data_IF_457840602274
#
_entry.id   IF_457840602274
#
_cell.length_a   1.000
_cell.length_b   1.000
_cell.length_c   1.000
_cell.angle_alpha   90.00
_cell.angle_beta   90.00
_cell.angle_gamma   90.00
#
_symmetry.space_group_name_H-M   'P 1'
#
loop_
_entity.id
_entity.type
_entity.pdbx_description
1 polymer ?
#
# COMPACT_ATOMS: atom_id res chain seq x y z
N UNK A 1 1.57 4.96 27.19
CA UNK A 1 3.00 5.46 26.30
C UNK A 1 4.03 4.91 26.64
N UNK A 2 4.87 4.31 25.48
CA UNK A 2 6.00 3.91 26.08
C UNK A 2 7.11 4.18 24.74
N UNK A 3 8.48 4.09 25.58
CA UNK A 3 9.65 4.05 23.98
C UNK A 3 10.38 2.73 23.87
N UNK A 4 10.38 2.47 22.57
CA UNK A 4 11.22 1.30 22.56
C UNK A 4 12.66 1.47 21.48
N UNK A 5 13.52 1.22 21.71
CA UNK A 5 14.86 1.55 21.01
C UNK A 5 14.67 0.74 19.96
N UNK A 6 14.47 1.30 18.60
CA UNK A 6 15.12 1.09 17.17
C UNK A 6 16.28 0.88 17.03
N UNK A 7 16.43 0.36 15.63
CA UNK A 7 18.03 0.90 15.02
C UNK A 7 18.19 1.75 15.09
N UNK A 8 17.64 3.24 14.08
CA UNK A 8 17.99 4.02 14.36
C UNK A 8 17.28 5.77 15.01
N UNK A 9 16.15 4.98 15.74
CA UNK A 9 15.38 6.12 16.74
C UNK A 9 14.88 5.41 17.93
N UNK A 10 13.92 6.22 18.63
CA UNK A 10 12.96 5.92 19.33
C UNK A 10 12.07 5.84 18.74
N UNK A 11 11.11 4.76 18.73
CA UNK A 11 10.06 4.02 18.41
C UNK A 11 9.12 4.53 19.36
N UNK A 12 7.67 5.42 19.70
CA UNK A 12 7.39 6.08 20.24
C UNK A 12 5.58 5.54 20.33
N UNK A 13 5.28 4.64 21.31
CA UNK A 13 3.93 3.37 20.98
C UNK A 13 3.04 4.52 22.13
N UNK A 14 2.13 4.91 21.01
CA UNK A 14 1.00 5.12 22.29
C UNK A 14 -0.19 4.31 21.56
N UNK A 15 -0.79 3.83 23.08
CA UNK A 15 -2.02 2.54 23.43
C UNK A 15 -3.41 3.09 23.60
N UNK A 16 -3.22 4.45 24.37
CA UNK A 16 -4.10 5.09 24.76
C UNK A 16 -5.01 5.49 23.81
N UNK A 17 -6.35 5.34 24.16
CA UNK A 17 -7.58 5.96 22.75
C UNK A 17 -7.25 7.33 22.91
N UNK A 18 -7.18 8.24 24.26
CA UNK A 18 -7.45 9.60 23.75
C UNK A 18 -6.51 10.70 23.47
N UNK A 19 -4.98 9.65 23.95
CA UNK A 19 -4.14 10.35 23.10
C UNK A 19 -3.48 9.86 22.29
N UNK A 20 -4.29 8.92 21.23
CA UNK A 20 -4.15 9.02 19.54
C UNK A 20 -5.50 9.64 18.98
N UNK A 21 -6.50 10.11 19.89
CA UNK A 21 -7.01 10.95 19.02
C UNK A 21 -6.42 12.60 19.47
N UNK A 22 -5.89 12.85 20.30
CA UNK A 22 -5.52 14.13 20.54
C UNK A 22 -3.94 14.16 19.94
N UNK A 23 -3.30 12.92 19.40
CA UNK A 23 -1.76 12.91 18.45
C UNK A 23 -2.64 13.02 16.94
N UNK A 24 -4.00 12.72 16.57
CA UNK A 24 -4.65 13.07 15.56
C UNK A 24 -4.46 14.45 15.03
N UNK A 25 -4.73 15.07 15.79
CA UNK A 25 -5.18 16.69 16.00
C UNK A 25 -4.45 17.70 16.10
N UNK A 26 -2.85 16.71 16.39
CA UNK A 26 -2.26 17.62 16.62
C UNK A 26 -1.82 18.41 14.40
N UNK A 27 -1.48 19.43 15.21
CA UNK A 27 -0.91 19.99 13.56
C UNK A 27 0.74 19.58 12.72
N UNK A 28 0.30 19.82 11.71
CA UNK A 28 1.79 19.25 11.28
C UNK A 28 2.85 19.74 11.43
N UNK A 29 3.13 20.91 12.25
CA UNK A 29 4.01 21.50 12.59
C UNK A 29 4.56 21.09 13.99
N UNK A 30 4.10 20.32 14.68
CA UNK A 30 4.27 19.42 15.51
C UNK A 30 4.74 18.03 15.30
N UNK A 31 3.63 17.50 14.64
CA UNK A 31 3.87 15.80 14.14
C UNK A 31 3.91 15.98 12.76
N UNK A 32 4.56 15.02 11.81
CA UNK A 32 4.69 15.70 10.39
C UNK A 32 5.30 14.08 9.81
N UNK A 33 3.62 13.90 9.71
CA UNK A 33 3.54 12.11 8.53
C UNK A 33 4.59 11.98 7.36
N UNK A 34 4.52 13.86 6.80
CA UNK A 34 5.51 13.56 5.25
C UNK A 34 7.11 13.07 5.97
N UNK A 35 7.56 13.98 7.36
CA UNK A 35 8.98 13.40 7.46
C UNK A 35 8.94 11.89 7.79
N UNK A 36 8.16 11.45 8.91
CA UNK A 36 7.78 10.16 9.20
C UNK A 36 7.60 9.19 7.88
N UNK A 37 7.16 9.52 6.91
CA UNK A 37 6.92 8.62 5.94
C UNK A 37 8.11 8.67 5.04
N UNK A 38 8.93 9.97 4.93
CA UNK A 38 10.43 10.23 4.60
C UNK A 38 11.69 9.42 4.64
N UNK A 39 11.71 8.93 5.90
CA UNK A 39 12.54 8.15 6.79
C UNK A 39 11.62 6.77 6.39
N UNK A 40 10.41 6.67 7.00
CA UNK A 40 10.62 5.13 7.42
C UNK A 40 10.19 4.22 6.04
N UNK A 41 10.00 4.71 4.31
CA UNK A 41 10.30 4.32 3.59
C UNK A 41 11.61 4.98 2.59
N UNK A 42 12.60 5.87 3.12
CA UNK A 42 14.11 6.29 2.49
C UNK A 42 13.43 6.93 1.38
N UNK A 43 12.47 7.59 1.14
CA UNK A 43 11.81 7.87 0.07
C UNK A 43 12.88 8.71 -1.02
N UNK A 44 13.59 9.08 -0.42
CA UNK A 44 15.04 9.91 -1.19
C UNK A 44 15.42 8.76 -2.04
N UNK A 45 15.72 7.58 -1.36
CA UNK A 45 16.63 6.74 -2.55
C UNK A 45 15.41 5.89 -3.30
N UNK A 46 14.25 5.93 -2.62
CA UNK A 46 13.05 4.89 -3.31
C UNK A 46 12.28 5.76 -4.59
N UNK A 47 11.24 6.44 -4.06
CA UNK A 47 10.31 7.31 -5.01
C UNK A 47 10.87 8.70 -4.98
N UNK A 48 11.50 9.02 -4.93
CA UNK A 48 12.35 10.57 -5.12
C UNK A 48 12.24 11.62 -4.26
N UNK A 49 12.90 13.01 -4.71
CA UNK A 49 12.35 14.12 -3.45
C UNK A 49 11.59 14.97 -3.89
N UNK A 50 11.60 14.52 -5.27
CA UNK A 50 9.91 15.36 -6.63
C UNK A 50 8.98 15.50 -5.44
N UNK A 51 8.24 14.12 -4.98
CA UNK A 51 6.66 13.72 -4.41
C UNK A 51 7.03 14.08 -3.20
N UNK A 52 8.33 14.33 -2.13
CA UNK A 52 7.77 14.77 -0.93
C UNK A 52 7.68 16.32 -1.18
N UNK A 53 8.58 17.31 -2.51
CA UNK A 53 9.19 18.45 -2.32
C UNK A 53 7.25 19.19 -3.23
N UNK A 54 6.48 18.39 -4.15
CA UNK A 54 5.42 18.30 -4.43
C UNK A 54 4.83 17.39 -4.77
N UNK A 55 3.43 17.63 -3.41
CA UNK A 55 2.65 16.55 -3.45
C UNK A 55 1.27 16.57 -3.92
N UNK A 56 1.63 16.63 -5.26
CA UNK A 56 0.73 16.38 -6.52
C UNK A 56 -0.49 15.27 -6.34
N UNK A 57 0.20 14.09 -6.14
CA UNK A 57 -0.94 12.71 -6.11
C UNK A 57 -2.14 13.36 -4.46
N UNK A 58 -1.87 13.79 -3.39
CA UNK A 58 -2.59 14.06 -2.72
C UNK A 58 -3.72 14.80 -3.03
N UNK A 59 -4.00 16.09 -3.75
CA UNK A 59 -5.04 17.20 -4.36
C UNK A 59 -5.91 16.04 -5.30
N UNK A 60 -5.00 15.44 -5.99
CA UNK A 60 -5.49 14.16 -7.39
C UNK A 60 -6.49 13.37 -6.52
N UNK A 61 -6.14 12.34 -5.70
CA UNK A 61 -6.69 11.11 -5.18
C UNK A 61 -8.12 11.79 -4.54
N UNK A 62 -7.42 13.38 -3.47
CA UNK A 62 -9.11 13.64 -3.09
C UNK A 62 -9.91 14.31 -3.82
N UNK A 63 -9.88 14.45 -5.24
CA UNK A 63 -10.57 15.39 -5.73
C UNK A 63 -10.83 14.41 -7.01
N UNK A 64 -10.36 13.50 -7.78
CA UNK A 64 -10.35 13.05 -8.73
C UNK A 64 -10.85 11.51 -8.21
N UNK A 65 -9.99 11.19 -7.26
CA UNK A 65 -10.24 9.06 -7.24
C UNK A 65 -11.38 8.87 -6.27
N UNK A 66 -11.53 9.80 -5.17
CA UNK A 66 -12.44 9.31 -4.39
C UNK A 66 -13.66 9.77 -5.07
N UNK A 67 -14.40 10.27 -6.22
CA UNK A 67 -15.47 10.75 -6.66
C UNK A 67 -15.45 9.77 -7.81
N UNK A 68 -14.42 9.26 -8.41
CA UNK A 68 -14.51 8.25 -9.22
C UNK A 68 -14.93 6.88 -8.46
N UNK A 69 -14.72 6.63 -7.48
CA UNK A 69 -14.93 5.38 -6.28
C UNK A 69 -16.17 4.33 -6.61
N UNK A 70 -17.42 5.03 -7.14
CA UNK A 70 -18.64 4.79 -7.32
C UNK A 70 -18.43 3.90 -8.68
N UNK A 71 -17.94 4.38 -9.84
CA UNK A 71 -17.54 3.99 -11.11
C UNK A 71 -16.41 2.70 -11.01
N UNK A 72 -15.26 2.96 -10.24
CA UNK A 72 -14.06 2.17 -10.29
C UNK A 72 -14.44 1.05 -9.41
N UNK A 73 -14.93 0.94 -8.26
CA UNK A 73 -14.85 -0.25 -7.35
C UNK A 73 -15.81 -1.34 -8.30
N UNK A 74 -16.80 -1.27 -9.32
CA UNK A 74 -17.44 -2.80 -9.93
C UNK A 74 -16.03 -3.34 -10.65
N UNK A 75 -15.43 -2.83 -10.78
CA UNK A 75 -14.25 -3.38 -12.35
C UNK A 75 -13.50 -3.69 -11.09
N UNK A 76 -13.10 -3.15 -9.98
CA UNK A 76 -11.63 -3.75 -9.31
C UNK A 76 -12.22 -4.73 -8.70
N UNK A 77 -13.71 -5.23 -8.22
CA UNK A 77 -14.13 -5.82 -7.58
C UNK A 77 -14.29 -7.34 -8.11
N UNK A 78 -14.64 -7.57 -9.58
CA UNK A 78 -14.92 -8.02 -10.35
C UNK A 78 -13.03 -8.71 -10.70
N UNK A 79 -12.26 -7.83 -10.68
CA UNK A 79 -10.88 -7.91 -10.76
C UNK A 79 -10.29 -8.73 -9.59
N UNK A 80 -10.34 -8.86 -8.34
CA UNK A 80 -10.86 -9.48 -7.31
C UNK A 80 -11.00 -10.81 -7.48
N UNK A 81 -12.23 -11.07 -7.59
CA UNK A 81 -12.97 -12.26 -7.74
C UNK A 81 -12.46 -13.17 -8.81
N UNK A 82 -12.23 -12.19 -10.24
CA UNK A 82 -11.15 -12.86 -10.46
C UNK A 82 -10.07 -14.26 -10.71
N UNK A 83 -9.14 -12.86 -10.25
CA UNK A 83 -7.56 -13.60 -9.52
C UNK A 83 -7.63 -14.45 -8.70
N UNK A 84 -8.83 -14.18 -7.60
CA UNK A 84 -9.29 -15.66 -6.50
C UNK A 84 -9.50 -16.56 -7.05
N UNK A 85 -10.30 -16.78 -8.17
CA UNK A 85 -10.70 -18.27 -8.76
C UNK A 85 -9.40 -18.70 -9.42
N UNK A 86 -8.57 -17.95 -9.84
CA UNK A 86 -7.72 -17.83 -10.92
C UNK A 86 -6.54 -18.48 -10.03
N UNK A 87 -6.44 -18.14 -9.18
CA UNK A 87 -5.18 -18.27 -8.60
C UNK A 87 -5.33 -19.55 -6.91
N UNK A 88 -6.59 -19.49 -6.28
CA UNK A 88 -7.19 -20.33 -5.22
C UNK A 88 -7.90 -21.32 -5.77
N UNK A 89 -7.31 -22.39 -6.63
CA UNK A 89 -8.12 -23.19 -7.21
C UNK A 89 -8.88 -23.91 -6.41
N UNK A 90 -10.18 -24.38 -6.46
CA UNK A 90 -10.67 -25.62 -5.57
C UNK A 90 -9.86 -26.80 -5.97
N UNK A 91 -9.19 -27.86 -4.68
CA UNK A 91 -8.89 -28.95 -5.05
C UNK A 91 -10.05 -29.98 -5.46
N UNK A 92 -10.01 -30.97 -6.36
CA UNK A 92 -11.12 -31.77 -6.53
C UNK A 92 -11.73 -32.39 -4.74
N UNK A 93 -13.00 -32.39 -4.62
CA UNK A 93 -13.92 -32.71 -3.21
C UNK A 93 -13.40 -31.87 -2.14
N UNK A 94 -13.69 -32.19 -1.07
CA UNK A 94 -13.60 -31.60 0.36
C UNK A 94 -12.73 -31.35 1.15
N UNK A 95 -11.25 -31.59 0.43
CA UNK A 95 -10.19 -31.20 0.79
C UNK A 95 -9.60 -29.53 1.19
N UNK A 96 -8.77 -29.39 1.68
CA UNK A 96 -8.03 -28.31 2.34
C UNK A 96 -7.02 -28.07 1.34
N UNK A 97 -6.84 -27.07 0.61
CA UNK A 97 -5.38 -26.50 -0.27
C UNK A 97 -4.69 -25.66 0.47
N UNK A 98 -3.30 -26.07 0.31
CA UNK A 98 -2.16 -24.63 1.25
C UNK A 98 -1.83 -24.10 0.04
N UNK A 99 -1.60 -22.51 0.34
CA UNK A 99 -1.44 -21.52 -0.69
C UNK A 99 -0.13 -20.75 -0.01
N UNK A 100 0.10 -20.14 -1.00
CA UNK A 100 1.25 -19.23 -0.55
C UNK A 100 0.40 -17.52 -0.33
N UNK A 101 -0.31 -17.49 0.63
CA UNK A 101 -1.01 -16.52 0.68
C UNK A 101 -0.14 -15.03 0.73
N UNK A 102 1.00 -14.81 1.33
CA UNK A 102 1.27 -13.47 0.72
C UNK A 102 1.59 -13.05 -0.51
N UNK A 103 2.53 -14.48 -1.45
CA UNK A 103 2.85 -14.06 -3.08
C UNK A 103 1.66 -13.79 -3.47
N UNK A 104 0.23 -14.84 -3.08
CA UNK A 104 -1.15 -14.77 -3.88
C UNK A 104 -1.68 -13.46 -3.42
N UNK A 105 -1.95 -13.42 -2.50
CA UNK A 105 -2.76 -11.80 -2.06
C UNK A 105 -2.15 -10.46 -2.74
N UNK A 106 -0.51 -10.86 -2.70
CA UNK A 106 0.10 -9.26 -3.84
C UNK A 106 -0.34 -9.11 -4.71
N UNK A 107 -0.64 -10.20 -5.66
CA UNK A 107 -1.07 -10.42 -7.13
C UNK A 107 -2.57 -9.97 -7.14
N UNK A 108 -3.20 -10.34 -6.33
CA UNK A 108 -4.55 -9.94 -6.19
C UNK A 108 -4.83 -8.85 -6.27
N UNK A 109 -4.10 -8.17 -5.13
CA UNK A 109 -4.35 -6.70 -4.82
C UNK A 109 -3.28 -5.84 -6.00
N UNK A 110 -2.65 -6.26 -6.75
CA UNK A 110 -1.77 -5.58 -7.98
C UNK A 110 -2.68 -5.64 -8.70
N UNK A 111 -3.26 -6.53 -9.16
CA UNK A 111 -4.19 -6.68 -10.23
C UNK A 111 -5.56 -5.77 -9.99
N UNK A 112 -6.27 -6.08 -8.85
CA UNK A 112 -7.15 -4.83 -8.48
C UNK A 112 -6.81 -3.17 -8.44
N UNK A 113 -5.80 -3.24 -8.07
CA UNK A 113 -5.00 -1.97 -8.13
C UNK A 113 -4.96 -1.09 -8.69
N UNK A 114 -4.83 -1.99 -9.87
CA UNK A 114 -4.07 -1.83 -11.40
C UNK A 114 -5.13 -1.59 -12.38
N UNK A 115 -6.59 -2.02 -11.92
CA UNK A 115 -7.65 -2.12 -12.56
C UNK A 115 -8.46 -1.05 -12.38
N UNK A 116 -8.15 -0.22 -11.27
CA UNK A 116 -8.05 1.29 -10.99
C UNK A 116 -7.02 2.48 -11.21
N UNK A 117 -6.39 2.05 -11.25
CA UNK A 117 -5.15 3.31 -11.32
C UNK A 117 -5.17 3.30 -13.27
N UNK A 118 -5.17 2.12 -14.01
CA UNK A 118 -4.32 2.08 -15.51
C UNK A 118 -5.53 1.00 -16.09
N UNK A 119 -6.29 0.42 -15.81
CA UNK A 119 -7.19 -0.31 -16.43
C UNK A 119 -6.39 -1.55 -17.46
N UNK A 120 -7.29 -2.03 -18.27
CA UNK A 120 -7.05 -2.88 -19.46
C UNK A 120 -6.35 -2.06 -20.46
N UNK A 121 -5.20 -2.94 -20.97
CA UNK A 121 -4.59 -4.18 -20.90
C UNK A 121 -3.91 -4.06 -19.42
N UNK A 122 -3.22 -3.29 -19.11
CA UNK A 122 -2.23 -3.32 -18.41
C UNK A 122 -2.20 -4.06 -17.71
N UNK A 123 -3.45 -4.10 -16.45
CA UNK A 123 -3.84 -4.12 -15.19
C UNK A 123 -3.44 -5.87 -15.11
N UNK A 124 -3.63 -6.51 -16.59
CA UNK A 124 -2.95 -8.02 -16.28
C UNK A 124 -2.09 -8.26 -17.23
N UNK A 125 -1.43 -7.32 -17.93
CA UNK A 125 0.11 -7.55 -18.34
C UNK A 125 0.82 -7.94 -17.22
N UNK A 126 1.38 -9.16 -17.12
CA UNK A 126 2.40 -9.45 -16.24
C UNK A 126 3.91 -9.27 -16.23
N UNK A 127 4.37 -8.33 -16.79
CA UNK A 127 5.33 -7.51 -16.57
C UNK A 127 5.14 -6.22 -15.80
N UNK A 128 3.87 -5.40 -15.90
CA UNK A 128 3.40 -4.36 -15.41
C UNK A 128 3.09 -5.36 -13.99
N UNK A 129 2.38 -6.27 -13.73
CA UNK A 129 2.02 -6.88 -12.18
C UNK A 129 3.44 -7.05 -11.40
N UNK A 130 4.14 -7.87 -12.44
CA UNK A 130 5.35 -8.13 -11.49
C UNK A 130 6.76 -7.18 -11.12
N UNK A 131 6.60 -5.82 -12.33
CA UNK A 131 7.19 -4.93 -12.07
C UNK A 131 6.48 -4.17 -10.65
N UNK A 132 5.39 -3.86 -10.77
CA UNK A 132 4.71 -3.39 -9.19
C UNK A 132 4.88 -4.05 -8.01
N UNK A 133 4.48 -4.98 -8.05
CA UNK A 133 4.92 -6.05 -7.17
C UNK A 133 6.19 -5.92 -6.25
N UNK A 134 7.30 -6.36 -7.14
CA UNK A 134 8.53 -6.25 -6.60
C UNK A 134 9.30 -4.72 -6.23
N UNK A 135 8.62 -3.83 -7.08
CA UNK A 135 9.13 -2.05 -6.83
C UNK A 135 8.58 -1.93 -5.19
N UNK A 136 7.17 -2.12 -4.85
CA UNK A 136 6.63 -2.64 -3.98
C UNK A 136 7.77 -2.83 -2.66
N UNK A 137 7.95 -4.45 -2.94
CA UNK A 137 9.17 -4.88 -1.67
C UNK A 137 10.21 -4.23 -1.81
N UNK A 138 10.87 -3.58 -2.21
CA UNK A 138 12.33 -3.10 -2.99
C UNK A 138 11.99 -1.39 -1.63
N UNK A 139 11.06 -0.71 -2.10
CA UNK A 139 10.84 0.55 -1.31
C UNK A 139 10.78 -0.29 0.42
N UNK A 140 9.87 -1.56 0.55
CA UNK A 140 9.60 -1.84 1.86
C UNK A 140 11.08 -1.89 2.41
N UNK A 141 11.72 -3.19 1.72
CA UNK A 141 13.29 -3.82 2.15
C UNK A 141 14.19 -1.86 2.45
N UNK A 142 14.01 -1.14 1.31
CA UNK A 142 15.22 0.03 1.47
C UNK A 142 14.66 0.62 2.74
N UNK A 143 13.25 0.43 3.41
CA UNK A 143 12.81 1.63 4.86
C UNK A 143 14.00 0.74 5.79
N UNK A 144 13.80 -0.69 5.62
CA UNK A 144 14.48 -1.12 6.96
C UNK A 144 15.89 -1.44 6.99
N UNK A 145 16.81 -1.08 5.56
CA UNK A 145 17.55 -1.47 5.08
C UNK A 145 18.85 0.02 5.35
N UNK A 146 18.27 0.93 4.48
CA UNK A 146 19.27 2.34 4.37
C UNK A 146 18.47 3.19 5.85
#
# INVERSE_FOLDING_TARGET
MFKVADTFRWLVVIHDPELIEELRKLPDSIVSTKEAIREGIQMKYTLGDHILNNPYHKPIIATKLRWALPELIPGAHEEVTDTFNELIQPTEGRYWTSVKVLNTMMKIIAHAGNRVLVGYPLCRDPDWVDLNVHYTLDVVKAGITL
#
